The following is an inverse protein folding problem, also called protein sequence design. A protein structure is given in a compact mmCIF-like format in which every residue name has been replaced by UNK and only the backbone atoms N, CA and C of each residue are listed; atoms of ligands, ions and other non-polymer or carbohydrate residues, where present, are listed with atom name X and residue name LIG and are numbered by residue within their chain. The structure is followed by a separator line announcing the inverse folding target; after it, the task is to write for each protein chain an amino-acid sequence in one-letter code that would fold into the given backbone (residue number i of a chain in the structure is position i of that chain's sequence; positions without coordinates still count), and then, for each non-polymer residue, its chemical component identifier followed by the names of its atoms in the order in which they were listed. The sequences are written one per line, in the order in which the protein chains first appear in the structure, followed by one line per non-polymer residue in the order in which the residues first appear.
data_IF_213929897446
#
_entry.id   IF_213929897446
#
_cell.length_a   1.000
_cell.length_b   1.000
_cell.length_c   1.000
_cell.angle_alpha   90.00
_cell.angle_beta   90.00
_cell.angle_gamma   90.00
#
_symmetry.space_group_name_H-M   'P 1'
#
loop_
_entity.id
_entity.type
_entity.pdbx_description
1 polymer ?
#
# COMPACT_ATOMS: atom_id res chain seq x y z
N UNK A 1 21.50 -22.07 -13.32
CA UNK A 1 22.27 -20.81 -12.71
C UNK A 1 22.15 -19.67 -13.06
N UNK A 2 21.24 -18.68 -12.24
CA UNK A 2 20.77 -17.45 -12.65
C UNK A 2 22.41 -16.81 -13.07
N UNK A 3 21.51 -15.92 -14.22
CA UNK A 3 23.03 -14.82 -14.81
C UNK A 3 23.41 -13.99 -13.86
N UNK A 4 24.61 -13.16 -13.51
CA UNK A 4 25.20 -12.42 -13.32
C UNK A 4 24.00 -11.03 -13.29
N UNK A 5 23.73 -10.28 -14.07
CA UNK A 5 22.50 -9.82 -14.92
C UNK A 5 21.16 -9.90 -14.15
N UNK A 6 20.91 -10.75 -14.26
CA UNK A 6 19.41 -11.40 -13.55
C UNK A 6 20.05 -11.28 -11.90
N UNK A 7 20.87 -11.69 -11.43
CA UNK A 7 20.75 -11.40 -10.10
C UNK A 7 20.81 -10.11 -9.45
N UNK A 8 21.67 -8.87 -10.40
CA UNK A 8 21.88 -7.42 -10.10
C UNK A 8 20.30 -6.94 -9.83
N UNK A 9 19.48 -7.33 -11.02
CA UNK A 9 18.18 -6.93 -11.20
C UNK A 9 17.32 -7.38 -9.85
N UNK A 10 17.52 -8.47 -9.67
CA UNK A 10 16.44 -9.38 -8.67
C UNK A 10 17.08 -8.73 -7.21
N UNK A 11 18.09 -8.16 -7.34
CA UNK A 11 18.38 -7.73 -5.91
C UNK A 11 18.23 -6.50 -5.42
N UNK A 12 18.06 -5.28 -6.66
CA UNK A 12 17.52 -4.22 -6.58
C UNK A 12 16.07 -3.94 -6.65
N UNK A 13 15.07 -4.85 -7.58
CA UNK A 13 14.20 -5.09 -6.72
C UNK A 13 13.62 -5.16 -5.39
N UNK A 14 14.71 -6.31 -5.10
CA UNK A 14 13.99 -7.36 -3.30
C UNK A 14 14.50 -5.80 -2.78
N UNK A 15 15.51 -5.04 -2.76
CA UNK A 15 15.71 -3.89 -2.01
C UNK A 15 14.62 -3.16 -1.84
N UNK A 16 14.51 -2.38 -2.96
CA UNK A 16 13.73 -1.27 -3.22
C UNK A 16 12.00 -1.72 -2.86
N UNK A 17 11.49 -3.07 -2.98
CA UNK A 17 10.80 -3.50 -2.05
C UNK A 17 10.82 -3.50 -0.79
N UNK A 18 11.82 -3.71 -0.08
CA UNK A 18 12.22 -3.53 1.17
C UNK A 18 12.11 -2.59 1.84
N UNK A 19 12.74 -1.16 0.94
CA UNK A 19 12.58 -0.08 1.33
C UNK A 19 11.09 0.46 1.29
N UNK A 20 10.45 0.21 0.84
CA UNK A 20 9.01 0.87 0.26
C UNK A 20 7.92 -0.32 1.50
N UNK A 21 8.49 -0.80 2.27
CA UNK A 21 7.78 -1.76 3.14
C UNK A 21 8.22 -0.97 4.11
N UNK A 22 9.53 -1.07 4.63
CA UNK A 22 10.39 -0.21 5.72
C UNK A 22 9.65 1.32 6.11
N UNK A 23 9.70 1.81 4.79
CA UNK A 23 9.30 3.36 4.42
C UNK A 23 7.42 3.74 4.98
N UNK A 24 6.77 2.60 4.80
CA UNK A 24 5.32 2.80 5.19
C UNK A 24 5.05 2.31 6.24
N UNK A 25 5.99 1.78 6.88
CA UNK A 25 6.22 1.21 8.36
C UNK A 25 6.43 2.07 8.89
N UNK A 26 7.32 3.23 8.83
CA UNK A 26 8.07 4.33 9.15
C UNK A 26 6.88 5.01 9.73
N UNK A 27 6.03 5.47 8.14
CA UNK A 27 4.98 6.29 8.12
C UNK A 27 4.35 5.73 9.38
N UNK A 28 3.53 4.78 9.65
CA UNK A 28 2.71 4.05 10.63
C UNK A 28 3.25 4.15 12.27
N UNK A 29 4.85 4.18 12.44
CA UNK A 29 5.04 3.98 14.04
C UNK A 29 5.41 5.80 14.78
N UNK A 30 5.60 6.62 12.83
CA UNK A 30 5.56 7.65 13.45
C UNK A 30 4.69 8.93 13.31
N UNK A 31 3.10 7.91 13.79
CA UNK A 31 2.68 9.18 13.88
C UNK A 31 2.83 10.67 13.32
N UNK A 32 3.13 10.85 12.28
CA UNK A 32 3.58 11.92 11.48
C UNK A 32 2.40 12.30 10.09
N UNK A 33 1.89 13.34 10.15
CA UNK A 33 1.00 13.61 8.94
C UNK A 33 2.04 14.75 7.77
N UNK A 34 3.22 14.94 7.81
CA UNK A 34 3.71 15.95 7.18
C UNK A 34 4.12 15.39 5.88
N UNK A 35 4.57 14.04 6.10
CA UNK A 35 5.59 13.62 5.30
C UNK A 35 4.45 12.97 4.19
N UNK A 36 4.01 13.91 2.67
CA UNK A 36 3.31 13.13 2.00
C UNK A 36 2.95 11.43 1.32
N UNK A 37 1.99 10.66 1.08
CA UNK A 37 1.82 9.57 0.43
C UNK A 37 2.88 9.18 -0.50
N UNK A 38 2.69 10.43 -1.36
CA UNK A 38 3.64 10.65 -3.22
C UNK A 38 4.74 9.90 -2.68
N UNK A 39 5.32 9.77 -1.22
CA UNK A 39 6.81 9.49 -1.91
C UNK A 39 7.17 7.76 -1.53
N UNK A 40 5.80 7.39 -1.43
CA UNK A 40 6.21 5.66 -1.58
C UNK A 40 4.53 5.11 -2.43
N UNK A 41 4.42 6.21 -3.01
CA UNK A 41 2.99 5.44 -3.88
C UNK A 41 2.85 6.58 -5.36
N UNK A 42 2.73 5.95 -5.95
CA UNK A 42 2.12 6.53 -7.35
C UNK A 42 1.01 7.39 -7.13
N UNK A 43 -0.08 8.02 -8.10
CA UNK A 43 -1.04 8.58 -8.12
C UNK A 43 -2.16 7.59 -8.31
N UNK A 44 -1.81 6.01 -9.26
CA UNK A 44 -2.99 5.34 -9.07
C UNK A 44 -3.07 4.50 -7.80
N UNK A 45 -1.99 4.51 -7.39
CA UNK A 45 -1.61 3.10 -5.92
C UNK A 45 -2.58 4.16 -4.80
N UNK A 46 -2.22 5.35 -4.69
CA UNK A 46 -2.84 6.40 -4.23
C UNK A 46 -4.36 6.22 -4.00
N UNK A 47 -4.82 6.27 -5.31
CA UNK A 47 -6.56 6.07 -5.70
C UNK A 47 -6.93 4.73 -5.14
N UNK A 48 -6.30 4.15 -4.88
CA UNK A 48 -6.52 2.40 -3.85
C UNK A 48 -6.46 2.35 -2.90
N UNK A 49 -5.26 3.40 -2.64
CA UNK A 49 -5.22 3.64 -0.73
C UNK A 49 -6.68 4.33 -0.60
N UNK A 50 -6.86 5.12 -1.39
CA UNK A 50 -8.21 6.35 -0.77
C UNK A 50 -9.85 5.19 -0.76
N UNK A 51 -9.61 4.28 -1.67
CA UNK A 51 -10.49 3.36 -2.15
C UNK A 51 -10.69 2.05 -0.77
N UNK A 52 -9.64 2.12 -0.31
CA UNK A 52 -9.71 1.05 0.74
C UNK A 52 -9.49 1.50 2.28
N UNK A 53 -9.24 2.70 2.02
CA UNK A 53 -9.89 3.64 3.34
C UNK A 53 -11.17 3.71 3.61
N UNK A 54 -12.18 4.20 2.10
CA UNK A 54 -12.97 3.49 2.28
C UNK A 54 -14.06 3.02 3.11
N UNK A 55 -13.75 2.34 2.06
CA UNK A 55 -13.91 -0.04 2.68
C UNK A 55 -13.60 0.53 4.42
N UNK A 56 -12.60 -0.34 4.75
CA UNK A 56 -12.24 -0.14 6.22
C UNK A 56 -12.62 1.36 6.72
N UNK A 57 -13.36 2.29 6.88
CA UNK A 57 -13.55 3.39 7.32
C UNK A 57 -14.75 3.64 7.18
N UNK A 58 -15.98 2.53 8.00
CA UNK A 58 -17.24 2.82 7.48
C UNK A 58 -18.49 3.82 8.70
N UNK A 59 -19.14 3.85 8.22
CA UNK A 59 -20.28 4.85 9.52
C UNK A 59 -20.23 3.73 11.03
N UNK A 60 -19.70 2.65 10.44
CA UNK A 60 -20.03 1.96 12.40
C UNK A 60 -18.99 1.42 12.61
N UNK A 61 -17.56 1.75 12.20
CA UNK A 61 -16.83 1.64 12.62
C UNK A 61 -16.26 2.62 13.87
N UNK A 62 -15.91 1.85 15.15
CA UNK A 62 -15.71 2.78 16.35
C UNK A 62 -14.43 3.37 15.98
N UNK A 63 -12.97 2.64 15.31
CA UNK A 63 -11.55 2.75 15.28
C UNK A 63 -11.50 3.15 13.88
N UNK A 64 -11.50 4.56 13.18
CA UNK A 64 -11.08 5.32 12.19
C UNK A 64 -9.85 5.80 11.95
N UNK A 65 -9.32 5.56 10.96
CA UNK A 65 -7.84 6.73 10.36
C UNK A 65 -8.06 7.34 10.90
N UNK A 66 -7.05 8.05 11.50
CA UNK A 66 -7.08 9.13 12.33
C UNK A 66 -6.51 10.43 11.73
N UNK A 67 -5.85 10.05 10.60
CA UNK A 67 -4.47 10.81 9.46
C UNK A 67 -5.43 11.29 8.30
N UNK A 68 -5.15 12.34 8.12
CA UNK A 68 -5.51 12.76 6.66
C UNK A 68 -4.99 12.52 6.03
N UNK A 69 -6.30 12.49 4.55
CA UNK A 69 -5.75 12.02 3.21
C UNK A 69 -4.44 12.58 2.33
N UNK A 70 -3.61 11.51 2.05
CA UNK A 70 -2.81 11.87 1.29
C UNK A 70 -1.47 12.01 2.13
N UNK A 71 -1.14 12.09 3.04
CA UNK A 71 -0.17 11.69 4.44
C UNK A 71 0.38 10.00 4.16
N UNK A 72 1.44 10.04 4.60
CA UNK A 72 1.89 8.86 4.60
C UNK A 72 1.57 7.60 5.89
N UNK A 73 1.12 8.66 6.91
CA UNK A 73 0.80 8.17 8.09
C UNK A 73 -0.39 7.11 7.92
N UNK A 74 -1.79 8.15 7.10
CA UNK A 74 -2.80 7.76 6.20
C UNK A 74 -2.61 6.56 5.57
N UNK A 75 -1.75 6.81 5.09
CA UNK A 75 -1.68 5.43 3.72
C UNK A 75 -1.26 4.19 4.26
N UNK A 76 0.08 4.37 5.28
CA UNK A 76 0.49 3.18 6.22
C UNK A 76 -0.67 2.56 6.90
N UNK A 77 -1.89 3.08 7.67
CA UNK A 77 -3.01 2.58 8.51
C UNK A 77 -3.24 2.00 7.51
N UNK A 78 -4.01 2.30 6.47
CA UNK A 78 -4.77 1.65 5.67
C UNK A 78 -4.00 0.51 4.74
N UNK A 79 -2.62 0.98 4.44
CA UNK A 79 -1.32 -0.69 4.37
C UNK A 79 -1.79 -2.02 5.55
N UNK A 80 -1.77 -1.02 6.49
CA UNK A 80 -1.88 -1.82 7.85
C UNK A 80 -3.02 -3.03 7.80
N UNK A 81 -4.25 -1.91 7.88
CA UNK A 81 -5.34 -2.84 7.54
C UNK A 81 -5.31 -3.43 6.52
N UNK A 82 -5.28 -3.67 5.17
CA UNK A 82 -4.99 -4.11 4.17
C UNK A 82 -4.02 -5.47 4.13
N UNK A 83 -3.03 -5.49 5.04
CA UNK A 83 -2.54 -6.57 5.61
C UNK A 83 -3.10 -7.73 6.45
N UNK A 84 -4.16 -7.29 7.08
CA UNK A 84 -5.14 -8.12 8.05
C UNK A 84 -4.95 -7.72 9.39
N UNK A 85 -4.33 -6.00 9.86
CA UNK A 85 -4.64 -5.57 10.87
C UNK A 85 -6.03 -4.93 11.01
N UNK A 86 -6.98 -5.12 12.08
CA UNK A 86 -8.21 -4.90 12.28
C UNK A 86 -8.59 -3.44 12.79
N UNK A 87 -7.15 -2.48 12.64
CA UNK A 87 -7.18 -1.36 13.85
C UNK A 87 -8.11 -1.45 14.99
N UNK A 88 -8.09 -2.46 15.98
CA UNK A 88 -9.03 -2.67 17.02
C UNK A 88 -7.94 -1.98 17.99
N UNK A 89 -8.35 -1.89 19.35
CA UNK A 89 -7.26 -1.74 20.70
C UNK A 89 -6.48 -2.63 20.97
N UNK A 90 -7.79 -4.19 21.15
CA UNK A 90 -7.46 -5.05 21.99
C UNK A 90 -5.62 -6.02 20.74
N UNK A 91 -5.46 -5.50 19.74
CA UNK A 91 -4.99 -6.07 18.73
C UNK A 91 -3.76 -5.29 18.93
N UNK A 92 -2.23 -6.10 18.88
CA UNK A 92 -0.99 -5.80 18.86
C UNK A 92 -0.73 -4.54 17.63
N UNK A 93 -0.11 -3.33 17.86
CA UNK A 93 0.48 -2.88 16.55
C UNK A 93 0.71 -3.62 14.95
N UNK A 94 0.51 -3.57 14.23
CA UNK A 94 1.09 -4.29 13.26
C UNK A 94 2.73 -4.23 13.18
N UNK A 95 2.91 -5.44 12.68
CA UNK A 95 4.51 -5.83 12.59
C UNK A 95 4.85 -5.85 11.45
N UNK A 96 6.16 -5.42 10.62
CA UNK A 96 6.66 -5.61 9.28
C UNK A 96 6.13 -6.88 8.48
N UNK A 97 5.96 -7.42 8.44
CA UNK A 97 5.07 -8.89 7.85
C UNK A 97 3.71 -8.35 7.39
N UNK A 98 2.93 -7.48 8.19
CA UNK A 98 1.86 -7.21 8.03
C UNK A 98 1.60 -5.84 6.88
N UNK A 99 2.53 -4.81 6.68
CA UNK A 99 3.20 -4.31 5.84
C UNK A 99 3.17 -4.88 4.95
N UNK A 100 4.24 -5.64 4.59
CA UNK A 100 4.73 -6.70 3.37
C UNK A 100 3.02 -6.79 2.79
N UNK A 101 2.49 -8.05 3.48
CA UNK A 101 1.14 -8.09 2.57
C UNK A 101 0.21 -7.47 2.46
N UNK A 102 0.30 -6.31 3.10
CA UNK A 102 -0.80 -5.09 2.64
C UNK A 102 0.02 -4.56 1.35
N UNK A 103 1.42 -4.24 1.29
CA UNK A 103 1.97 -4.04 -0.12
C UNK A 103 1.41 -4.86 -1.24
N UNK A 104 1.80 -6.13 -0.84
CA UNK A 104 1.43 -7.38 -1.53
C UNK A 104 0.59 -7.47 -2.47
N UNK A 105 -1.00 -6.88 -1.75
CA UNK A 105 -2.13 -6.79 -2.03
C UNK A 105 -2.19 -5.71 -2.73
N UNK A 106 -2.06 -4.64 -2.67
CA UNK A 106 -2.14 -3.44 -3.07
C UNK A 106 -1.60 -3.85 -4.65
N UNK A 107 -0.43 -4.43 -4.70
CA UNK A 107 0.29 -4.21 -5.65
C UNK A 107 -0.44 -5.38 -6.63
N UNK A 108 -1.04 -6.34 -6.12
CA UNK A 108 -2.06 -7.24 -6.91
C UNK A 108 -3.41 -6.46 -7.51
N UNK A 109 -4.33 -5.71 -6.66
CA UNK A 109 -5.22 -4.61 -7.34
C UNK A 109 -4.21 -3.66 -8.61
N UNK A 110 -3.23 -3.26 -8.16
CA UNK A 110 -2.80 -2.38 -9.33
C UNK A 110 -2.37 -2.92 -10.54
N UNK A 111 -1.99 -3.99 -10.50
CA UNK A 111 -1.65 -4.73 -11.92
C UNK A 111 -3.00 -4.94 -12.33
N UNK A 112 -4.05 -5.61 -11.74
CA UNK A 112 -5.35 -6.21 -12.14
C UNK A 112 -5.92 -4.85 -13.10
N UNK A 113 -5.50 -3.52 -12.19
CA UNK A 113 -6.06 -2.33 -12.83
C UNK A 113 -5.44 -2.46 -13.97
N UNK A 114 -4.30 -2.14 -14.18
CA UNK A 114 -3.58 -1.87 -15.41
C UNK A 114 -3.42 -2.53 -16.71
N UNK A 115 -3.80 -3.97 -16.14
CA UNK A 115 -4.50 -4.73 -17.60
C UNK A 115 -5.65 -4.59 -17.86
N UNK A 116 -6.85 -4.37 -17.28
CA UNK A 116 -8.04 -3.89 -17.56
C UNK A 116 -7.96 -2.53 -18.01
N UNK A 117 -7.55 -1.55 -17.58
CA UNK A 117 -7.57 -0.11 -18.11
C UNK A 117 -6.49 -0.45 -19.61
N UNK A 118 -5.68 -1.26 -19.72
CA UNK A 118 -5.05 -1.59 -21.33
C UNK A 118 -6.24 -2.02 -21.86
N UNK A 119 -6.70 -3.16 -21.50
CA UNK A 119 -8.23 -3.69 -22.43
C UNK A 119 -9.69 -3.25 -22.70
N UNK A 120 -9.11 -2.21 -22.09
CA UNK A 120 -9.93 -0.59 -22.54
C UNK A 120 -9.99 0.01 -24.06
N UNK A 121 -8.30 -0.28 -24.19
CA UNK A 121 -7.63 0.20 -25.34
C UNK A 121 -8.04 -0.50 -26.35
N UNK A 122 -8.35 -2.11 -25.93
CA UNK A 122 -8.28 -3.24 -27.36
C UNK A 122 -9.85 -3.46 -27.04
N UNK A 123 -10.93 -2.77 -26.56
CA UNK A 123 -12.20 -3.50 -26.65
C UNK A 123 -12.60 -2.03 -27.20
N UNK A 124 -11.94 -1.33 -27.10
CA UNK A 124 -13.09 0.03 -28.06
C UNK A 124 -12.54 0.99 -28.96
N UNK A 125 -12.80 0.46 -30.26
CA UNK A 125 -12.83 1.22 -31.51
C UNK A 125 -13.15 0.40 -32.50
N UNK A 126 -14.61 -0.07 -32.18
CA UNK A 126 -15.58 -0.28 -33.41
C UNK A 126 -16.89 0.46 -33.69
#
# INVERSE_FOLDING_TARGET
MESPHAFEINLAVSIKNAYEVALVKKGFDGNDDTNPASIAFTPLEIEIVDTLNRRFNTKKKIYKNPHPKGALAWASWVVACEGGWSAMPSQPKPGIITFKRGIGRLETIYQYLLENSNMGIFVGKG
#
